data_IF_259071444965
#
_entry.id   IF_259071444965
#
_cell.length_a   1.000
_cell.length_b   1.000
_cell.length_c   1.000
_cell.angle_alpha   90.00
_cell.angle_beta   90.00
_cell.angle_gamma   90.00
#
_symmetry.space_group_name_H-M   'P 1'
#
loop_
_entity.id
_entity.type
_entity.pdbx_description
1 polymer ?
#
# COMPACT_ATOMS: atom_id res chain seq x y z
N UNK A 1 0.51 -8.74 -17.52
CA UNK A 1 0.88 -9.36 -16.03
C UNK A 1 -0.34 -8.39 -15.03
N UNK A 2 -1.46 -9.04 -14.91
CA UNK A 2 -2.44 -8.79 -14.35
C UNK A 2 -1.94 -8.37 -12.74
N UNK A 3 -2.65 -7.56 -11.98
CA UNK A 3 -2.25 -7.19 -10.10
C UNK A 3 -3.23 -6.97 -9.72
N UNK A 4 -3.50 -7.19 -8.23
CA UNK A 4 -4.06 -6.22 -7.97
C UNK A 4 -3.84 -6.19 -6.13
N UNK A 5 -4.11 -5.36 -5.35
CA UNK A 5 -3.61 -4.60 -3.66
C UNK A 5 -4.93 -5.75 -2.86
N UNK A 6 -4.77 -6.24 -1.88
CA UNK A 6 -5.19 -6.62 -1.09
C UNK A 6 -4.86 -6.19 0.36
N UNK A 7 -6.08 -5.97 1.46
CA UNK A 7 -5.80 -5.73 2.50
C UNK A 7 -4.60 -6.85 3.20
N UNK A 8 -3.32 -5.51 4.89
CA UNK A 8 -3.39 -6.60 5.29
C UNK A 8 -3.53 -6.15 6.77
N UNK A 9 -2.68 -5.35 7.26
CA UNK A 9 -3.33 -4.45 8.87
C UNK A 9 -3.84 -3.28 8.22
N UNK A 10 -3.71 -2.67 7.23
CA UNK A 10 -3.77 -1.79 6.05
C UNK A 10 -4.93 -2.27 5.49
N UNK A 11 -6.03 -1.42 5.21
CA UNK A 11 -7.64 -1.51 4.92
C UNK A 11 -7.60 -0.55 3.71
N UNK A 12 -8.11 -0.78 2.77
CA UNK A 12 -8.58 0.32 1.60
C UNK A 12 -9.32 0.60 1.80
N UNK A 13 -9.15 2.07 1.16
CA UNK A 13 -10.27 3.31 1.84
C UNK A 13 -10.09 4.09 2.78
N UNK A 14 -9.69 3.75 3.94
CA UNK A 14 -8.95 4.34 5.57
C UNK A 14 -7.62 4.80 4.89
N UNK A 15 -6.66 3.53 4.30
CA UNK A 15 -5.11 3.84 5.01
C UNK A 15 -4.94 3.87 3.53
N UNK A 16 -5.51 3.52 2.69
CA UNK A 16 -4.98 3.23 0.95
C UNK A 16 -5.70 2.60 -0.21
N UNK A 17 -5.51 3.67 -1.15
CA UNK A 17 -6.76 3.48 -2.21
C UNK A 17 -6.13 2.11 -3.23
N UNK A 18 -7.47 0.94 -2.65
CA UNK A 18 -7.13 -0.04 -3.25
C UNK A 18 -7.12 0.13 -5.29
N UNK A 19 -6.22 -0.76 -5.30
CA UNK A 19 -5.71 -0.85 -6.69
C UNK A 19 -5.45 -2.07 -7.75
N UNK A 20 -5.98 -2.21 -8.71
CA UNK A 20 -5.95 -3.54 -9.18
C UNK A 20 -5.79 -3.31 -11.09
N UNK A 21 -5.17 -4.01 -11.93
CA UNK A 21 -5.17 -3.32 -13.41
C UNK A 21 -4.08 -4.86 -14.12
N UNK A 22 -3.68 -4.26 -15.27
CA UNK A 22 -2.37 -4.39 -15.95
C UNK A 22 -1.23 -4.18 -16.01
N UNK A 23 -0.16 -4.68 -16.34
CA UNK A 23 1.04 -4.16 -16.55
C UNK A 23 1.64 -5.25 -18.16
N UNK A 24 1.68 -4.27 -19.10
CA UNK A 24 2.27 -4.90 -20.04
C UNK A 24 3.78 -4.65 -20.24
N UNK A 25 4.93 -5.93 -20.25
CA UNK A 25 6.23 -5.59 -20.75
C UNK A 25 6.60 -5.40 -22.09
N UNK A 26 6.90 -4.42 -22.87
CA UNK A 26 7.70 -4.52 -24.14
C UNK A 26 8.52 -5.50 -24.21
N UNK A 27 9.22 -6.02 -25.36
CA UNK A 27 10.32 -6.57 -25.39
C UNK A 27 11.58 -5.77 -24.60
N UNK A 28 12.35 -5.77 -24.48
CA UNK A 28 13.64 -5.65 -23.33
C UNK A 28 13.13 -4.56 -22.27
N UNK A 29 11.64 -4.58 -22.14
CA UNK A 29 11.78 -4.11 -20.80
C UNK A 29 11.36 -5.36 -19.67
N UNK A 30 12.18 -4.42 -18.65
CA UNK A 30 12.35 -5.40 -17.15
C UNK A 30 11.66 -4.93 -16.18
N UNK A 31 11.23 -3.41 -16.22
CA UNK A 31 10.37 -3.16 -15.19
C UNK A 31 9.34 -2.39 -15.22
N UNK A 32 8.88 -2.55 -14.94
CA UNK A 32 6.96 -1.62 -14.72
C UNK A 32 6.88 -0.81 -13.71
N UNK A 33 6.02 0.08 -12.89
CA UNK A 33 5.53 0.50 -11.93
C UNK A 33 4.07 0.54 -11.55
N UNK A 34 4.15 0.07 -10.54
CA UNK A 34 2.49 -0.08 -10.00
C UNK A 34 2.37 1.36 -8.34
N UNK A 35 1.69 2.04 -8.95
CA UNK A 35 1.98 3.37 -8.22
C UNK A 35 0.47 2.93 -7.40
N UNK A 36 0.22 3.13 -5.71
CA UNK A 36 -0.72 3.04 -5.00
C UNK A 36 -0.28 4.09 -4.00
N UNK A 37 -2.00 4.88 -4.23
CA UNK A 37 -1.45 5.86 -3.55
C UNK A 37 -2.36 5.54 -1.39
N UNK A 38 -1.67 6.40 -0.95
CA UNK A 38 -1.87 6.31 0.75
C UNK A 38 -3.25 7.06 1.07
N UNK A 39 -3.85 6.97 1.90
CA UNK A 39 -4.72 7.94 2.68
C UNK A 39 -4.43 8.12 3.61
N UNK A 40 -3.80 9.35 4.32
CA UNK A 40 -2.89 9.82 5.48
C UNK A 40 -4.36 10.42 6.42
N UNK A 41 -4.46 10.70 7.50
CA UNK A 41 -4.64 11.15 8.64
C UNK A 41 -4.44 11.96 9.68
N UNK A 42 -4.64 12.04 10.85
CA UNK A 42 -4.40 12.73 12.13
C UNK A 42 -4.30 11.70 13.21
N UNK A 43 -4.80 10.53 13.23
CA UNK A 43 -5.13 9.50 13.99
C UNK A 43 -4.02 8.52 14.51
N UNK A 44 -3.21 8.59 15.43
CA UNK A 44 -2.29 8.04 15.70
C UNK A 44 -2.20 6.30 15.91
N UNK A 45 -1.97 5.54 14.88
CA UNK A 45 -1.80 4.29 14.11
C UNK A 45 -0.60 3.60 14.65
N UNK A 46 -0.48 2.11 14.75
CA UNK A 46 0.82 1.34 14.17
C UNK A 46 1.31 1.50 12.72
N UNK A 47 2.25 1.02 12.12
CA UNK A 47 2.64 1.09 10.91
C UNK A 47 1.61 -0.10 10.63
N UNK A 48 1.51 -0.17 9.23
CA UNK A 48 0.47 -0.55 8.79
C UNK A 48 0.70 -1.36 7.50
N UNK A 49 0.28 -2.66 6.71
CA UNK A 49 1.07 -3.10 5.50
C UNK A 49 -0.28 -3.42 4.73
N UNK A 50 0.04 -3.59 3.33
CA UNK A 50 -0.76 -4.01 2.20
C UNK A 50 -0.02 -4.95 1.74
N UNK A 51 -0.64 -5.69 0.85
CA UNK A 51 0.08 -6.87 -0.69
C UNK A 51 -0.17 -6.15 -1.58
N UNK A 52 0.32 -5.92 -2.97
CA UNK A 52 0.16 -6.39 -4.23
C UNK A 52 0.37 -7.49 -4.61
N UNK A 53 -0.34 -8.53 -5.49
CA UNK A 53 -0.27 -9.60 -5.87
C UNK A 53 -0.13 -9.26 -7.81
N UNK A 54 0.88 -10.29 -7.95
CA UNK A 54 0.55 -10.72 -9.68
C UNK A 54 0.12 -11.80 -9.85
N UNK A 55 -0.53 -11.58 -11.27
CA UNK A 55 -1.66 -13.30 -11.99
C UNK A 55 -1.35 -12.60 -12.73
N UNK A 56 -1.84 -14.06 -13.55
CA UNK A 56 -2.39 -14.20 -15.02
C UNK A 56 -1.25 -13.56 -15.97
N UNK A 57 0.23 -14.31 -15.90
CA UNK A 57 1.18 -13.91 -16.74
C UNK A 57 1.32 -14.80 -18.01
N UNK A 58 1.82 -13.98 -19.34
CA UNK A 58 1.10 -14.31 -20.53
C UNK A 58 2.76 -14.17 -21.40
N UNK A 59 2.95 -15.45 -21.63
CA UNK A 59 4.81 -15.91 -22.35
C UNK A 59 5.46 -15.23 -21.46
N UNK A 60 5.41 -15.32 -19.92
CA UNK A 60 6.63 -15.59 -18.58
C UNK A 60 5.87 -16.43 -17.96
N UNK A 61 7.15 -16.46 -17.26
CA UNK A 61 6.79 -16.93 -15.59
C UNK A 61 7.30 -16.05 -14.44
N UNK A 62 5.97 -15.80 -13.61
CA UNK A 62 5.76 -15.31 -11.80
C UNK A 62 6.79 -16.20 -11.12
N UNK A 63 8.29 -15.58 -10.71
CA UNK A 63 8.59 -16.31 -9.82
C UNK A 63 8.59 -15.88 -8.37
N UNK A 64 8.57 -14.49 -8.40
CA UNK A 64 7.83 -13.78 -7.23
C UNK A 64 6.50 -13.02 -7.40
N UNK A 65 5.45 -13.48 -6.64
CA UNK A 65 4.47 -13.00 -7.32
C UNK A 65 3.89 -12.25 -6.40
N UNK A 66 4.49 -11.46 -5.26
CA UNK A 66 3.91 -11.11 -3.92
C UNK A 66 4.48 -9.79 -3.55
N UNK A 67 4.42 -8.84 -3.55
CA UNK A 67 5.17 -7.81 -2.45
C UNK A 67 4.13 -6.86 -1.35
N UNK A 68 5.03 -7.12 -0.09
CA UNK A 68 4.40 -6.35 1.13
C UNK A 68 4.39 -4.77 0.82
N UNK A 69 3.81 -3.60 0.98
CA UNK A 69 4.08 -2.78 1.23
C UNK A 69 3.54 -2.27 2.93
N UNK A 70 4.46 -1.07 2.85
CA UNK A 70 4.16 -0.63 4.81
C UNK A 70 4.02 0.73 4.62
N UNK A 71 2.74 1.06 5.57
CA UNK A 71 2.50 2.72 5.67
C UNK A 71 3.07 2.53 6.73
N UNK A 72 4.20 3.65 7.00
CA UNK A 72 4.60 4.27 8.32
C UNK A 72 3.99 5.41 8.93
N UNK A 73 3.29 4.81 10.00
CA UNK A 73 2.62 6.62 10.87
C UNK A 73 3.55 7.39 11.26
N UNK A 74 3.40 8.48 10.76
CA UNK A 74 4.02 10.27 11.23
C UNK A 74 2.71 11.14 11.98
N UNK A 75 1.76 10.00 12.21
CA UNK A 75 0.90 10.73 13.49
C UNK A 75 1.79 10.67 14.80
N UNK A 76 1.47 11.97 15.49
CA UNK A 76 1.60 12.11 17.49
C UNK A 76 0.67 12.57 17.84
N UNK A 77 0.59 12.47 19.15
CA UNK A 77 -0.40 12.48 20.06
C UNK A 77 -0.95 13.82 20.67
N UNK A 78 -1.33 14.27 20.16
CA UNK A 78 -1.62 15.65 20.71
C UNK A 78 -1.78 15.45 22.03
N UNK A 79 -1.00 16.50 22.70
CA UNK A 79 -1.18 16.54 24.57
C UNK A 79 -2.52 17.26 24.67
N UNK A 80 -3.18 16.78 25.59
CA UNK A 80 -4.35 16.84 26.07
C UNK A 80 -4.02 18.57 26.94
N UNK A 81 -4.54 19.77 26.49
CA UNK A 81 -3.67 20.86 27.67
C UNK A 81 -4.35 20.58 28.97
N UNK A 82 -3.72 20.50 29.30
CA UNK A 82 -4.01 20.04 30.90
C UNK A 82 -4.33 21.97 31.77
N UNK A 83 -5.62 21.37 32.24
CA UNK A 83 -6.19 22.57 32.69
C UNK A 83 -5.34 22.52 34.45
N UNK A 84 -4.42 23.33 34.07
CA UNK A 84 -3.79 24.30 35.34
C UNK A 84 -4.85 25.00 35.54
N UNK A 85 -5.46 24.60 36.22
CA UNK A 85 -6.65 25.86 37.41
C UNK A 85 -5.54 26.18 38.65
N UNK A 86 -5.14 27.48 37.82
CA UNK A 86 -4.46 27.99 39.20
C UNK A 86 -4.96 29.28 39.71
#
# INVERSE_FOLDING_TARGET
VAYATSNGTATAGSDFTAKSGTVTFAAGVTSQQISVAVVGDTVVESNETFTVTLSSPTGATIADGSAVGTITNDDVATPTPGNSSA
#
